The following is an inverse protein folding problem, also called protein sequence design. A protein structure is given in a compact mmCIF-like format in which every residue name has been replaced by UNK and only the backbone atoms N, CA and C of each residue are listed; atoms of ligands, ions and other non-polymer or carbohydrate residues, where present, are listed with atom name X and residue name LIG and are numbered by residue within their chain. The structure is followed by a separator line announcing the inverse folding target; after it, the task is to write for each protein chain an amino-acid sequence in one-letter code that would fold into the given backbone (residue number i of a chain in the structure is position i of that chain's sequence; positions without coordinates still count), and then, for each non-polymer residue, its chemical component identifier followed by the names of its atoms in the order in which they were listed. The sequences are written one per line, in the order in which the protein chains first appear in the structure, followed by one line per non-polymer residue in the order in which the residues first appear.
data_IF_159470627156
#
_entry.id   IF_159470627156
#
_cell.length_a   1.000
_cell.length_b   1.000
_cell.length_c   1.000
_cell.angle_alpha   90.00
_cell.angle_beta   90.00
_cell.angle_gamma   90.00
#
_symmetry.space_group_name_H-M   'P 1'
#
loop_
_entity.id
_entity.type
_entity.pdbx_description
1 polymer ?
#
# COMPACT_ATOMS: atom_id res chain seq x y z
N UNK A 1 -17.06 43.28 -49.70
CA UNK A 1 -16.98 41.94 -48.49
C UNK A 1 -18.02 42.18 -47.88
N UNK A 2 -18.54 41.21 -47.39
CA UNK A 2 -19.89 40.80 -46.44
C UNK A 2 -18.92 40.53 -45.13
N UNK A 3 -19.00 41.43 -44.01
CA UNK A 3 -18.44 41.13 -42.45
C UNK A 3 -18.80 40.04 -41.83
N UNK A 4 -18.94 38.66 -41.60
CA UNK A 4 -19.48 37.86 -41.10
C UNK A 4 -20.44 38.36 -39.54
N UNK A 5 -21.29 38.74 -39.01
CA UNK A 5 -21.73 39.10 -38.23
C UNK A 5 -21.38 37.84 -37.34
N UNK A 6 -20.21 37.73 -36.46
CA UNK A 6 -20.64 36.77 -35.23
C UNK A 6 -21.78 36.75 -34.49
N UNK A 7 -22.53 36.55 -34.40
CA UNK A 7 -24.14 36.37 -33.58
C UNK A 7 -23.49 36.34 -32.35
N UNK A 8 -23.06 36.86 -31.66
CA UNK A 8 -23.44 36.65 -30.15
C UNK A 8 -24.37 36.38 -29.52
N UNK A 9 -24.48 35.29 -28.96
CA UNK A 9 -25.90 34.55 -28.73
C UNK A 9 -26.37 35.78 -27.56
N UNK A 10 -28.02 35.56 -27.90
CA UNK A 10 -28.54 36.68 -26.65
C UNK A 10 -28.24 36.37 -25.18
N UNK A 11 -28.57 37.76 -24.53
CA UNK A 11 -28.19 38.00 -23.08
C UNK A 11 -28.87 36.68 -21.99
N UNK A 12 -29.94 36.62 -22.72
CA UNK A 12 -30.88 35.62 -21.66
C UNK A 12 -30.11 33.59 -22.31
N UNK A 13 -29.62 33.64 -23.36
CA UNK A 13 -28.74 32.26 -23.69
C UNK A 13 -27.50 32.16 -23.11
N UNK A 14 -26.74 33.72 -22.78
CA UNK A 14 -25.56 33.56 -21.66
C UNK A 14 -25.67 33.30 -20.40
N UNK A 15 -26.84 33.73 -19.92
CA UNK A 15 -27.01 33.63 -18.23
C UNK A 15 -27.43 32.03 -18.39
N UNK A 16 -28.33 31.26 -19.20
CA UNK A 16 -28.39 29.98 -19.44
C UNK A 16 -27.41 28.98 -19.15
N UNK A 17 -26.44 30.09 -20.08
CA UNK A 17 -25.14 28.99 -20.01
C UNK A 17 -24.46 29.24 -19.06
N UNK A 18 -24.16 30.68 -18.27
CA UNK A 18 -23.41 30.46 -16.94
C UNK A 18 -24.18 29.52 -15.67
N UNK A 19 -25.66 29.21 -15.98
CA UNK A 19 -26.26 28.71 -14.96
C UNK A 19 -26.09 27.30 -14.98
N UNK A 20 -25.66 26.49 -16.44
CA UNK A 20 -25.61 24.98 -16.45
C UNK A 20 -23.69 24.83 -16.28
N UNK A 21 -23.18 26.04 -17.03
CA UNK A 21 -21.57 25.99 -16.10
C UNK A 21 -21.49 26.00 -14.81
N UNK A 22 -22.09 26.60 -13.66
CA UNK A 22 -22.29 26.48 -12.21
C UNK A 22 -22.80 25.46 -12.13
N UNK A 23 -24.00 24.81 -12.44
CA UNK A 23 -24.22 23.61 -12.33
C UNK A 23 -23.31 22.50 -12.18
N UNK A 24 -22.69 22.19 -13.87
CA UNK A 24 -21.43 21.66 -13.81
C UNK A 24 -20.58 21.49 -12.98
N UNK A 25 -19.70 22.85 -12.28
CA UNK A 25 -18.49 23.09 -11.38
C UNK A 25 -18.93 22.61 -9.88
N UNK A 26 -20.34 23.04 -9.50
CA UNK A 26 -20.85 22.32 -8.06
C UNK A 26 -20.67 20.56 -8.36
N UNK A 27 -21.02 19.60 -9.49
CA UNK A 27 -21.04 18.40 -9.33
C UNK A 27 -19.64 18.49 -9.70
N UNK A 28 -18.85 18.65 -10.37
CA UNK A 28 -17.43 18.44 -10.24
C UNK A 28 -16.45 19.04 -9.07
N UNK A 29 -17.03 19.76 -8.12
CA UNK A 29 -16.42 20.02 -7.06
C UNK A 29 -16.74 18.91 -5.82
N UNK A 30 -18.48 18.50 -5.79
CA UNK A 30 -19.27 17.34 -4.81
C UNK A 30 -18.36 15.91 -5.58
N UNK A 31 -17.97 15.80 -6.94
CA UNK A 31 -17.22 14.24 -7.33
C UNK A 31 -16.13 13.93 -6.66
N UNK A 32 -15.08 15.50 -6.60
CA UNK A 32 -13.47 15.51 -6.05
C UNK A 32 -13.95 14.96 -4.97
N UNK A 33 -14.53 16.08 -3.95
CA UNK A 33 -15.30 15.77 -2.71
C UNK A 33 -15.19 14.55 -1.92
N UNK A 34 -16.25 13.93 -2.70
CA UNK A 34 -16.58 12.14 -2.37
C UNK A 34 -16.04 11.11 -2.73
N UNK A 35 -14.91 11.54 -3.55
CA UNK A 35 -14.23 10.43 -4.08
C UNK A 35 -12.73 10.37 -2.81
N UNK A 36 -12.80 11.85 -2.48
CA UNK A 36 -11.91 11.43 -1.37
C UNK A 36 -12.18 11.52 0.04
N UNK A 37 -13.38 11.73 0.58
CA UNK A 37 -14.06 11.34 1.69
C UNK A 37 -14.52 10.33 1.74
N UNK A 38 -15.35 9.03 0.30
CA UNK A 38 -14.95 8.24 0.07
C UNK A 38 -13.83 6.67 1.47
N UNK A 39 -12.69 7.35 0.45
CA UNK A 39 -11.25 6.90 0.90
C UNK A 39 -11.33 7.09 2.77
N UNK A 40 -11.44 8.48 2.79
CA UNK A 40 -11.34 9.17 4.04
C UNK A 40 -11.97 8.18 5.51
N UNK A 41 -13.64 8.23 4.91
CA UNK A 41 -14.25 7.89 5.83
C UNK A 41 -14.75 6.36 5.51
N UNK A 42 -14.04 5.72 5.00
CA UNK A 42 -14.14 4.38 4.89
C UNK A 42 -14.70 3.39 6.70
N UNK A 43 -15.81 3.19 6.35
CA UNK A 43 -15.96 2.27 7.97
C UNK A 43 -16.31 0.85 7.52
N UNK A 44 -15.82 0.37 6.47
CA UNK A 44 -15.84 -1.14 6.05
C UNK A 44 -14.96 -1.64 7.27
N UNK A 45 -15.99 -2.78 7.65
CA UNK A 45 -15.40 -3.79 9.40
C UNK A 45 -15.18 -5.25 8.43
N UNK A 46 -15.03 -5.15 6.92
CA UNK A 46 -14.57 -6.50 6.41
C UNK A 46 -13.36 -6.02 5.97
N UNK A 47 -12.02 -6.91 6.64
CA UNK A 47 -10.63 -7.10 6.51
C UNK A 47 -10.81 -8.12 6.50
N UNK A 48 -9.75 -8.85 5.20
CA UNK A 48 -9.32 -10.18 4.39
C UNK A 48 -8.88 -10.94 5.93
N UNK A 49 -9.08 -11.84 5.78
CA UNK A 49 -8.60 -13.40 7.05
C UNK A 49 -7.18 -13.59 6.49
N UNK A 50 -6.73 -13.39 5.11
CA UNK A 50 -5.76 -13.19 4.45
C UNK A 50 -4.63 -12.94 4.24
N UNK A 51 -5.19 -11.53 4.64
CA UNK A 51 -4.14 -9.68 4.22
C UNK A 51 -4.03 -10.14 3.17
N UNK A 52 -4.87 -10.16 2.05
CA UNK A 52 -4.68 -9.88 0.62
C UNK A 52 -5.50 -8.14 0.29
N UNK A 53 -5.23 -7.81 -0.65
CA UNK A 53 -5.50 -7.04 -1.18
C UNK A 53 -6.63 -5.99 -1.20
N UNK A 54 -7.20 -4.67 -0.41
CA UNK A 54 -7.73 -4.83 0.05
C UNK A 54 -8.68 -3.87 -0.63
N UNK A 55 -9.93 -4.14 -0.93
CA UNK A 55 -11.59 -4.04 -1.91
C UNK A 55 -11.04 -1.98 -2.02
N UNK A 56 -10.79 -1.28 -0.72
CA UNK A 56 -10.70 0.10 -1.15
C UNK A 56 -9.28 0.28 -1.75
N UNK A 57 -8.02 -0.28 -1.65
CA UNK A 57 -7.35 0.21 -2.40
C UNK A 57 -7.45 -0.25 -4.03
N UNK A 58 -7.78 -1.11 -4.39
CA UNK A 58 -8.63 -2.03 -5.43
C UNK A 58 -9.08 -0.31 -6.16
N UNK A 59 -10.61 -0.12 -5.89
CA UNK A 59 -11.17 0.50 -6.06
C UNK A 59 -10.83 1.77 -6.28
N UNK A 60 -9.95 2.17 -5.59
CA UNK A 60 -9.37 3.68 -5.22
C UNK A 60 -8.24 4.04 -6.38
N UNK A 61 -7.08 2.88 -7.06
CA UNK A 61 -6.48 2.52 -8.37
C UNK A 61 -7.41 2.58 -9.30
N UNK A 62 -8.34 1.82 -9.41
CA UNK A 62 -9.10 1.48 -10.48
C UNK A 62 -9.65 3.24 -10.80
N UNK A 63 -10.01 4.22 -9.97
CA UNK A 63 -10.66 5.11 -10.25
C UNK A 63 -9.49 5.96 -10.66
N UNK A 64 -8.41 6.03 -9.80
CA UNK A 64 -7.54 6.76 -10.60
C UNK A 64 -6.85 6.69 -12.34
N UNK A 65 -7.06 5.00 -12.61
CA UNK A 65 -6.92 4.64 -13.88
C UNK A 65 -7.79 5.05 -14.84
N UNK A 66 -9.23 5.64 -14.45
CA UNK A 66 -10.55 5.98 -15.20
C UNK A 66 -10.13 7.07 -15.16
N UNK A 67 -9.00 8.23 -14.84
CA UNK A 67 -9.14 9.63 -14.79
C UNK A 67 -7.71 9.40 -15.94
N UNK A 68 -7.27 8.89 -16.40
CA UNK A 68 -5.89 8.62 -17.57
C UNK A 68 -6.60 8.84 -18.38
N UNK A 69 -7.87 8.48 -19.00
CA UNK A 69 -9.09 8.76 -20.00
C UNK A 69 -9.48 9.95 -20.16
N UNK A 70 -9.31 10.38 -19.18
CA UNK A 70 -10.28 12.25 -19.08
C UNK A 70 -9.07 12.96 -18.55
N UNK A 71 -7.85 12.55 -18.52
CA UNK A 71 -6.37 13.32 -17.75
C UNK A 71 -6.87 14.52 -17.54
N UNK A 72 -6.78 15.53 -19.28
CA UNK A 72 -6.91 16.97 -19.86
C UNK A 72 -8.47 17.95 -19.00
N UNK A 73 -9.60 17.50 -19.08
CA UNK A 73 -11.02 17.86 -18.20
C UNK A 73 -10.24 17.70 -17.01
N UNK A 74 -9.90 16.65 -16.40
CA UNK A 74 -9.82 16.46 -15.07
C UNK A 74 -8.97 17.77 -14.38
N UNK A 75 -7.95 17.74 -14.86
CA UNK A 75 -6.72 18.64 -14.75
C UNK A 75 -7.44 20.12 -14.99
N UNK A 76 -7.61 20.13 -16.28
CA UNK A 76 -8.65 21.72 -15.85
C UNK A 76 -9.41 22.14 -15.07
N UNK A 77 -9.97 21.07 -14.72
CA UNK A 77 -11.32 21.34 -13.56
C UNK A 77 -10.50 21.57 -12.26
N UNK A 78 -9.66 20.83 -11.90
CA UNK A 78 -9.04 21.19 -10.93
C UNK A 78 -7.99 22.08 -10.81
N UNK A 79 -7.36 22.89 -11.98
CA UNK A 79 -6.57 24.07 -12.04
C UNK A 79 -7.67 25.22 -11.89
N UNK A 80 -8.73 25.16 -12.54
CA UNK A 80 -9.69 26.18 -12.71
C UNK A 80 -10.35 26.42 -10.79
N UNK A 81 -10.57 25.39 -10.88
CA UNK A 81 -11.05 25.30 -9.11
C UNK A 81 -9.58 26.23 -7.95
N UNK A 82 -8.56 25.69 -8.17
CA UNK A 82 -7.48 25.98 -7.63
C UNK A 82 -7.20 27.52 -7.69
N UNK A 83 -7.38 28.14 -9.21
CA UNK A 83 -7.51 29.19 -9.49
C UNK A 83 -8.49 30.31 -9.02
N UNK A 84 -9.59 29.79 -8.21
CA UNK A 84 -10.88 30.00 -8.06
C UNK A 84 -11.61 30.80 -9.23
N UNK A 85 -11.08 30.55 -10.51
CA UNK A 85 -12.28 30.77 -11.15
C UNK A 85 -13.46 29.80 -11.77
N UNK A 86 -13.50 28.58 -10.63
CA UNK A 86 -14.24 27.47 -10.43
C UNK A 86 -14.97 27.82 -8.87
N UNK A 87 -16.00 28.26 -8.80
CA UNK A 87 -16.82 28.86 -7.05
C UNK A 87 -17.93 27.99 -7.03
N UNK A 88 -17.52 27.55 -6.17
CA UNK A 88 -19.21 27.07 -5.52
C UNK A 88 -19.77 27.81 -4.50
N UNK A 89 -21.15 28.54 -5.12
CA UNK A 89 -21.44 29.24 -3.56
C UNK A 89 -21.75 28.84 -2.44
N UNK A 90 -21.47 27.21 -2.42
CA UNK A 90 -21.36 26.89 -1.11
C UNK A 90 -19.89 26.89 -0.28
N UNK A 91 -20.21 27.87 1.04
CA UNK A 91 -19.09 27.79 1.29
C UNK A 91 -18.62 26.44 2.10
N UNK A 92 -19.47 25.47 2.05
CA UNK A 92 -18.77 24.42 3.22
C UNK A 92 -18.30 23.41 1.51
N UNK A 93 -18.22 23.46 0.87
CA UNK A 93 -17.41 22.99 -0.36
C UNK A 93 -16.65 23.63 -0.66
N UNK A 94 -16.47 25.40 -0.70
CA UNK A 94 -15.59 26.31 -0.74
C UNK A 94 -14.42 26.24 -0.18
N UNK A 95 -14.47 25.57 0.91
CA UNK A 95 -13.80 25.43 2.28
C UNK A 95 -12.27 24.32 2.16
N UNK A 96 -12.75 23.48 1.11
CA UNK A 96 -11.94 22.27 1.40
C UNK A 96 -10.68 22.25 1.07
N UNK A 97 -9.76 22.15 1.71
CA UNK A 97 -8.35 21.99 1.47
C UNK A 97 -7.62 21.29 -0.24
N UNK A 98 -7.90 20.37 -0.30
CA UNK A 98 -8.25 18.63 -1.06
C UNK A 98 -7.55 19.58 -2.55
N UNK A 99 -8.93 20.23 -2.53
CA UNK A 99 -8.78 21.04 -3.92
C UNK A 99 -8.38 22.55 -4.48
N UNK A 100 -6.68 23.34 -3.30
CA UNK A 100 -7.01 24.38 -3.07
C UNK A 100 -5.07 24.14 -4.03
N UNK A 101 -5.03 23.05 -4.19
CA UNK A 101 -3.55 22.61 -4.66
C UNK A 101 -3.26 22.48 -5.62
N UNK A 102 -4.36 22.00 -6.48
CA UNK A 102 -4.19 22.22 -7.69
C UNK A 102 -4.29 20.31 -7.93
N UNK A 103 -3.80 20.31 -9.23
CA UNK A 103 -4.29 18.44 -10.12
C UNK A 103 -3.07 17.65 -9.17
N UNK A 104 -1.79 17.81 -9.42
CA UNK A 104 -0.64 16.87 -9.03
C UNK A 104 -1.00 16.56 -7.35
N UNK A 105 -1.49 17.58 -6.64
CA UNK A 105 -1.60 17.47 -5.33
C UNK A 105 -2.78 17.07 -4.90
N UNK A 106 -3.84 16.92 -5.64
CA UNK A 106 -5.32 16.37 -5.52
C UNK A 106 -4.69 14.31 -5.81
N UNK A 107 -4.26 14.16 -6.85
CA UNK A 107 -3.96 13.17 -6.56
C UNK A 107 -2.95 12.02 -5.48
N UNK A 108 -1.87 13.15 -4.98
CA UNK A 108 -0.55 12.50 -4.17
C UNK A 108 -1.69 12.64 -2.76
N UNK A 109 -2.59 13.53 -2.37
CA UNK A 109 -3.77 13.48 -1.29
C UNK A 109 -3.98 12.32 -1.23
N UNK A 110 -5.00 12.01 -2.25
CA UNK A 110 -5.66 10.56 -2.88
C UNK A 110 -4.99 9.57 -1.85
N UNK A 111 -3.86 9.45 -2.94
CA UNK A 111 -2.42 8.19 -2.52
C UNK A 111 -2.09 8.61 -0.48
N UNK A 112 -2.06 9.54 -0.49
CA UNK A 112 -1.79 9.51 1.31
C UNK A 112 -2.89 9.67 2.26
N UNK A 113 -3.72 9.84 1.83
CA UNK A 113 -5.43 9.51 2.61
C UNK A 113 -5.25 7.89 2.28
N UNK A 114 -5.54 7.27 1.12
CA UNK A 114 -5.26 5.65 0.84
C UNK A 114 -4.00 4.99 1.61
N UNK A 115 -2.88 5.55 1.85
CA UNK A 115 -2.03 4.82 2.88
C UNK A 115 -2.66 4.61 4.24
N UNK A 116 -2.90 5.95 4.49
CA UNK A 116 -3.42 6.45 5.80
C UNK A 116 -4.10 5.58 6.58
N UNK A 117 -5.20 4.92 5.27
CA UNK A 117 -6.78 4.57 5.61
C UNK A 117 -6.06 3.12 5.81
N UNK A 118 -5.31 2.25 4.81
CA UNK A 118 -4.46 1.08 5.48
C UNK A 118 -4.15 0.79 6.05
N UNK A 119 -3.07 1.78 6.74
CA UNK A 119 -2.14 1.83 7.93
C UNK A 119 -3.57 1.51 9.08
N UNK A 120 -4.21 2.42 9.47
CA UNK A 120 -5.57 2.45 10.00
C UNK A 120 -5.87 0.94 10.15
N UNK A 121 -6.69 0.90 9.02
CA UNK A 121 -7.63 -1.15 8.94
C UNK A 121 -5.99 -1.86 9.13
N UNK A 122 -5.16 -1.75 9.43
CA UNK A 122 -4.15 -2.93 9.46
C UNK A 122 -3.92 -3.10 10.94
N UNK A 123 -4.44 -2.00 11.83
CA UNK A 123 -4.29 -2.42 13.10
C UNK A 123 -5.52 -3.15 13.73
N UNK A 124 -6.67 -3.35 12.94
CA UNK A 124 -7.56 -4.63 13.11
C UNK A 124 -7.34 -5.77 13.09
N UNK A 125 -5.80 -6.45 12.82
CA UNK A 125 -5.67 -7.91 13.01
C UNK A 125 -5.09 -8.06 14.21
N UNK A 126 -5.52 -9.04 14.41
CA UNK A 126 -5.81 -9.95 15.39
C UNK A 126 -3.93 -10.57 15.56
N UNK A 127 -3.31 -10.55 14.56
CA UNK A 127 -1.91 -11.04 14.24
C UNK A 127 -1.46 -10.04 13.88
N UNK A 128 -0.03 -9.57 14.08
CA UNK A 128 1.14 -8.58 14.34
C UNK A 128 1.38 -9.02 12.66
N UNK A 129 1.62 -10.21 12.35
CA UNK A 129 2.31 -10.80 10.89
C UNK A 129 1.36 -10.69 9.72
N UNK A 130 0.14 -10.85 10.47
CA UNK A 130 -0.58 -10.76 9.27
C UNK A 130 -1.35 -9.51 8.49
N UNK A 131 -1.03 -8.24 9.77
CA UNK A 131 -0.83 -6.89 9.80
C UNK A 131 -0.06 -6.52 8.42
N UNK A 132 1.53 -6.58 8.81
CA UNK A 132 2.70 -6.50 7.80
C UNK A 132 2.31 -7.17 6.67
N UNK A 133 1.48 -8.49 6.27
CA UNK A 133 1.31 -9.33 5.34
C UNK A 133 0.45 -7.86 4.26
N UNK A 134 -0.60 -7.78 5.06
CA UNK A 134 -1.40 -6.73 4.25
C UNK A 134 -1.29 -5.54 3.80
N UNK A 135 -0.22 -4.62 4.68
CA UNK A 135 0.12 -3.64 4.53
C UNK A 135 1.47 -3.93 3.05
N UNK A 136 2.32 -4.75 3.08
CA UNK A 136 3.58 -5.35 1.90
C UNK A 136 2.02 -5.34 0.62
N UNK A 137 1.25 -6.16 0.41
CA UNK A 137 0.59 -6.26 -0.61
C UNK A 137 0.02 -5.47 -1.07
N UNK A 138 -0.75 -4.07 -0.21
CA UNK A 138 -1.74 -2.74 -0.62
C UNK A 138 -0.28 -2.00 -1.09
N UNK A 139 0.73 -1.79 -0.39
CA UNK A 139 2.22 -0.64 -1.03
C UNK A 139 2.33 -1.37 -2.44
N UNK A 140 2.76 -2.72 -2.27
CA UNK A 140 3.07 -3.06 -3.85
C UNK A 140 2.05 -3.07 -4.57
N UNK A 141 1.08 -3.80 -4.27
CA UNK A 141 -0.20 -3.27 -5.52
C UNK A 141 -0.47 -1.73 -5.95
N UNK A 142 -0.13 -0.73 -5.04
CA UNK A 142 -0.15 0.55 -5.46
C UNK A 142 0.70 1.19 -6.12
N UNK A 143 1.98 0.79 -5.76
CA UNK A 143 3.44 0.55 -6.71
C UNK A 143 3.24 0.17 -7.98
N UNK A 144 3.40 -1.17 -8.26
CA UNK A 144 3.08 -1.39 -9.46
C UNK A 144 1.78 -1.06 -10.24
N UNK A 145 0.94 -0.84 -10.34
CA UNK A 145 0.11 -0.37 -10.91
C UNK A 145 0.33 1.29 -10.96
N UNK A 146 0.74 1.99 -10.05
CA UNK A 146 1.37 3.06 -10.78
C UNK A 146 2.49 3.00 -11.62
N UNK A 147 3.71 2.41 -11.54
CA UNK A 147 4.62 2.06 -12.47
C UNK A 147 4.30 1.82 -13.54
N UNK A 148 3.53 0.72 -13.83
CA UNK A 148 2.75 -0.13 -14.83
C UNK A 148 1.66 0.69 -15.80
N UNK A 149 1.31 2.11 -15.54
CA UNK A 149 0.08 2.90 -15.88
C UNK A 149 0.66 4.48 -16.03
N UNK A 150 -0.13 5.24 -16.94
CA UNK A 150 0.21 6.59 -16.99
C UNK A 150 0.08 7.36 -15.37
N UNK A 151 -0.30 6.72 -14.86
CA UNK A 151 -0.50 7.18 -13.11
C UNK A 151 0.89 8.20 -12.82
N UNK A 152 1.91 7.66 -13.30
CA UNK A 152 3.54 8.24 -12.88
C UNK A 152 3.44 9.41 -13.38
N UNK A 153 2.68 9.85 -15.09
CA UNK A 153 2.53 11.09 -15.49
C UNK A 153 1.37 12.21 -14.83
N UNK A 154 0.98 11.67 -13.84
CA UNK A 154 -0.23 12.56 -13.29
C UNK A 154 0.21 12.93 -11.48
N UNK A 155 0.86 11.97 -11.10
CA UNK A 155 1.52 11.83 -9.92
C UNK A 155 2.55 12.55 -9.66
N UNK A 156 2.90 13.69 -9.11
CA UNK A 156 4.23 14.80 -8.63
C UNK A 156 5.30 13.78 -7.55
N UNK A 157 6.46 14.01 -8.38
CA UNK A 157 7.81 13.23 -7.55
C UNK A 157 7.70 11.65 -7.46
N UNK A 158 9.07 11.52 -7.27
CA UNK A 158 9.39 9.93 -7.37
C UNK A 158 8.65 9.06 -6.10
N UNK A 159 7.64 8.12 -6.72
CA UNK A 159 7.28 7.28 -5.95
C UNK A 159 7.40 6.18 -5.33
N UNK A 160 8.59 5.61 -6.30
CA UNK A 160 8.86 4.48 -6.67
C UNK A 160 9.88 4.35 -5.13
N UNK A 161 10.66 5.22 -4.42
CA UNK A 161 11.52 5.12 -3.43
C UNK A 161 10.98 5.03 -2.28
N UNK A 162 9.70 6.30 -2.07
CA UNK A 162 8.62 6.28 -1.25
C UNK A 162 7.83 4.81 -0.54
N UNK A 163 7.35 4.00 -2.04
CA UNK A 163 7.14 2.80 -1.73
C UNK A 163 8.10 1.91 -1.41
N UNK A 164 9.16 1.81 -2.07
CA UNK A 164 10.01 0.54 -1.48
C UNK A 164 10.42 0.43 -0.47
N UNK A 165 10.61 1.88 0.20
CA UNK A 165 10.94 1.75 1.88
C UNK A 165 9.94 1.37 2.16
N UNK A 166 8.38 1.96 2.47
CA UNK A 166 7.06 1.25 3.03
C UNK A 166 7.25 -0.25 3.25
N UNK A 167 7.71 -0.89 1.72
CA UNK A 167 7.56 -2.46 1.34
C UNK A 167 8.52 -3.23 2.33
N UNK A 168 9.53 -2.67 2.28
CA UNK A 168 11.30 -2.72 3.14
C UNK A 168 10.97 -2.99 4.18
N UNK A 169 10.56 -2.00 4.61
CA UNK A 169 9.78 -1.94 6.44
C UNK A 169 9.13 -2.62 6.75
N UNK A 170 7.79 -2.89 6.00
CA UNK A 170 6.91 -3.99 6.32
C UNK A 170 7.41 -5.55 6.36
N UNK A 171 8.32 -5.82 5.37
CA UNK A 171 9.14 -6.95 5.14
C UNK A 171 9.57 -7.48 6.07
N UNK A 172 10.78 -6.48 6.61
CA UNK A 172 11.88 -6.53 7.67
C UNK A 172 10.54 -6.74 9.16
N UNK A 173 9.92 -6.32 9.40
CA UNK A 173 8.89 -6.42 10.59
C UNK A 173 8.42 -7.60 10.62
N UNK A 174 7.96 -8.14 8.85
CA UNK A 174 7.54 -9.46 9.11
C UNK A 174 8.39 -10.41 9.63
N UNK A 175 9.61 -10.09 8.58
CA UNK A 175 11.47 -11.30 9.24
C UNK A 175 11.52 -11.42 10.49
N UNK A 176 11.02 -10.47 10.99
CA UNK A 176 11.18 -11.22 12.81
C UNK A 176 11.18 -12.16 13.86
N UNK A 177 9.38 -12.71 13.30
CA UNK A 177 9.08 -13.76 13.47
C UNK A 177 10.16 -14.89 13.06
N UNK A 178 10.34 -15.17 11.86
CA UNK A 178 11.40 -15.83 11.72
C UNK A 178 12.89 -15.85 11.96
N UNK A 179 13.39 -14.27 12.21
CA UNK A 179 14.44 -14.76 12.92
C UNK A 179 14.27 -15.19 14.49
N UNK A 180 13.27 -14.66 15.30
CA UNK A 180 13.15 -15.61 16.40
C UNK A 180 12.53 -17.27 16.12
N UNK A 181 12.77 -17.69 15.27
CA UNK A 181 12.58 -19.14 15.15
C UNK A 181 13.85 -19.69 14.59
N UNK A 182 14.61 -19.06 14.58
CA UNK A 182 16.32 -19.45 14.48
C UNK A 182 17.13 -19.58 16.01
N UNK A 183 16.91 -18.41 16.18
CA UNK A 183 17.53 -17.62 17.64
C UNK A 183 18.28 -19.26 18.25
N UNK A 184 17.01 -20.56 18.46
CA UNK A 184 17.65 -21.61 19.40
C UNK A 184 18.53 -22.56 18.26
N UNK A 185 18.84 -22.24 17.20
CA UNK A 185 19.79 -22.81 16.95
C UNK A 185 21.49 -21.70 16.43
N UNK A 186 21.26 -20.55 16.98
CA UNK A 186 22.55 -20.09 16.95
C UNK A 186 23.41 -20.06 18.30
N UNK A 187 22.52 -20.74 19.57
CA UNK A 187 23.31 -21.09 20.61
C UNK A 187 24.16 -21.77 20.56
N UNK A 188 24.43 -22.63 19.96
CA UNK A 188 25.26 -23.74 19.82
C UNK A 188 26.78 -23.55 19.25
N UNK A 189 26.95 -22.20 19.86
CA UNK A 189 28.97 -22.12 19.61
C UNK A 189 29.18 -23.20 20.86
N UNK A 190 29.18 -23.89 20.18
CA UNK A 190 31.00 -25.38 20.98
C UNK A 190 32.07 -24.45 20.37
N UNK A 191 32.74 -23.17 20.81
CA UNK A 191 33.90 -23.73 20.44
C UNK A 191 34.84 -24.78 21.25
N UNK A 192 35.67 -25.40 20.65
CA UNK A 192 36.34 -26.58 21.36
C UNK A 192 37.66 -26.16 20.49
N UNK A 193 38.27 -26.16 21.34
CA UNK A 193 39.95 -26.15 21.01
C UNK A 193 40.30 -27.19 19.72
N UNK A 194 40.44 -27.26 18.56
CA UNK A 194 41.58 -27.85 17.59
C UNK A 194 40.94 -29.57 18.09
N UNK A 195 40.52 -30.18 18.32
CA UNK A 195 40.01 -31.56 18.59
C UNK A 195 39.08 -32.17 18.27
N UNK A 196 38.67 -33.20 17.47
CA UNK A 196 37.29 -33.76 16.88
C UNK A 196 37.28 -34.82 17.95
N UNK A 197 36.28 -34.74 19.00
CA UNK A 197 36.11 -35.63 19.88
C UNK A 197 34.85 -35.98 19.68
N UNK A 198 34.73 -37.27 19.06
CA UNK A 198 33.75 -38.06 18.34
C UNK A 198 32.83 -38.72 19.16
N UNK A 199 33.07 -37.86 20.50
CA UNK A 199 32.05 -39.22 21.59
C UNK A 199 31.30 -37.31 22.45
N UNK A 200 30.28 -37.03 21.95
CA UNK A 200 29.63 -36.37 22.72
C UNK A 200 28.53 -36.71 23.89
N UNK A 201 29.23 -35.66 25.23
CA UNK A 201 28.45 -35.82 26.43
C UNK A 201 27.16 -35.87 26.93
N UNK A 202 25.96 -36.44 27.52
CA UNK A 202 24.84 -37.02 27.79
C UNK A 202 24.66 -35.43 27.85
N UNK A 203 25.02 -34.33 28.37
CA UNK A 203 24.58 -32.77 28.72
C UNK A 203 24.54 -32.51 27.19
N UNK A 204 25.63 -32.46 26.55
CA UNK A 204 25.46 -32.04 24.86
C UNK A 204 24.78 -32.46 24.44
N UNK A 205 24.44 -34.34 24.49
CA UNK A 205 23.60 -34.55 23.81
C UNK A 205 21.99 -34.14 23.76
N UNK A 206 21.76 -33.41 24.81
CA UNK A 206 20.54 -33.29 25.57
C UNK A 206 20.39 -31.81 24.91
N UNK A 207 21.08 -31.30 24.73
CA UNK A 207 20.96 -29.67 24.57
C UNK A 207 20.71 -29.69 23.09
N UNK A 208 21.47 -30.54 22.45
CA UNK A 208 21.21 -30.30 21.19
C UNK A 208 19.83 -30.85 20.34
N UNK A 209 19.24 -32.00 21.33
CA UNK A 209 17.93 -32.34 21.23
C UNK A 209 16.73 -31.23 21.30
N UNK A 210 17.16 -30.41 22.37
CA UNK A 210 16.47 -29.31 22.97
C UNK A 210 16.25 -28.10 22.16
N UNK A 211 17.83 -28.01 21.28
CA UNK A 211 17.48 -26.72 19.94
C UNK A 211 16.76 -26.87 18.71
N UNK A 212 16.73 -28.79 19.09
CA UNK A 212 15.67 -28.86 17.57
C UNK A 212 14.69 -29.43 17.84
N UNK A 213 14.24 -29.61 18.96
CA UNK A 213 12.64 -29.33 19.31
C UNK A 213 11.99 -28.05 19.12
N UNK A 214 12.75 -26.89 20.21
CA UNK A 214 12.24 -25.91 19.98
C UNK A 214 11.98 -25.14 18.45
N UNK A 215 13.20 -25.13 17.55
CA UNK A 215 13.07 -24.76 16.45
C UNK A 215 11.68 -25.39 16.35
N UNK A 216 11.74 -26.85 15.53
CA UNK A 216 10.82 -27.39 14.92
C UNK A 216 9.20 -27.08 15.49
N UNK A 217 9.37 -26.63 16.98
CA UNK A 217 7.91 -26.10 17.55
C UNK A 217 7.39 -25.19 16.93
N UNK A 218 8.77 -23.92 16.90
CA UNK A 218 8.35 -22.82 16.41
C UNK A 218 7.95 -22.64 15.81
N UNK A 219 8.99 -23.70 14.27
CA UNK A 219 8.75 -23.39 12.64
C UNK A 219 6.98 -23.87 12.53
N UNK A 220 6.88 -24.77 13.42
CA UNK A 220 5.35 -25.65 13.01
C UNK A 220 3.95 -24.39 13.44
N UNK A 221 4.42 -23.76 14.21
CA UNK A 221 3.33 -22.72 14.83
C UNK A 221 3.44 -21.18 13.71
N UNK A 222 4.74 -21.27 13.23
CA UNK A 222 4.74 -20.26 12.36
C UNK A 222 3.78 -20.58 10.75
N UNK A 223 4.12 -22.23 10.66
CA UNK A 223 3.67 -22.42 9.41
C UNK A 223 2.30 -22.72 9.62
N UNK A 224 1.85 -23.01 11.28
CA UNK A 224 0.62 -23.47 11.27
C UNK A 224 -0.78 -21.88 11.47
N UNK A 225 0.04 -21.08 11.22
CA UNK A 225 -1.01 -19.83 11.30
C UNK A 225 -0.50 -19.12 9.95
N UNK A 226 0.78 -18.88 9.37
CA UNK A 226 0.82 -18.66 8.36
C UNK A 226 0.57 -19.26 7.08
N UNK A 227 -0.32 -20.55 6.94
CA UNK A 227 0.11 -21.11 5.93
C UNK A 227 -1.50 -20.56 5.26
N UNK A 228 -2.36 -19.72 5.67
CA UNK A 228 -3.56 -19.44 5.11
C UNK A 228 -3.15 -17.81 4.82
N UNK A 229 -1.79 -16.77 4.98
CA UNK A 229 -1.97 -15.55 4.35
C UNK A 229 -1.63 -16.02 2.93
N UNK A 230 -1.97 -14.60 2.49
CA UNK A 230 -2.27 -14.59 0.97
C UNK A 230 -1.54 -13.46 0.24
N UNK A 231 -0.28 -13.78 -0.57
CA UNK A 231 0.65 -12.64 -1.03
C UNK A 231 0.39 -13.12 -2.97
N UNK A 232 -0.89 -12.23 -3.04
CA UNK A 232 -0.99 -12.28 -4.41
C UNK A 232 0.41 -12.26 -5.58
N UNK A 233 0.78 -10.90 -5.77
CA UNK A 233 1.67 -11.08 -6.35
C UNK A 233 3.18 -11.99 -6.51
N UNK A 234 3.12 -12.41 -7.58
CA UNK A 234 4.28 -13.81 -7.61
C UNK A 234 5.58 -13.64 -7.28
N UNK A 235 5.81 -12.09 -7.89
CA UNK A 235 7.44 -11.65 -7.86
C UNK A 235 7.84 -11.61 -6.33
N UNK A 236 6.81 -10.54 -5.52
CA UNK A 236 6.87 -10.03 -4.28
C UNK A 236 6.76 -11.37 -3.23
N UNK A 237 5.82 -12.78 -3.77
CA UNK A 237 5.62 -13.72 -3.03
C UNK A 237 7.23 -14.20 -2.75
N UNK A 238 7.75 -14.62 -4.08
CA UNK A 238 8.90 -15.01 -4.49
C UNK A 238 10.19 -14.55 -3.42
N UNK A 239 10.07 -13.32 -3.59
CA UNK A 239 11.04 -12.38 -2.50
C UNK A 239 11.07 -13.03 -1.43
N UNK A 240 9.52 -12.65 -1.12
CA UNK A 240 9.64 -12.91 0.58
C UNK A 240 9.92 -14.56 1.09
N UNK A 241 9.29 -15.25 0.10
CA UNK A 241 10.05 -16.75 0.38
C UNK A 241 11.52 -16.77 0.13
N UNK A 242 12.67 -16.06 -0.63
CA UNK A 242 13.80 -16.32 -0.56
C UNK A 242 14.26 -15.64 0.59
N UNK A 243 13.94 -14.69 1.01
CA UNK A 243 14.22 -13.95 2.24
C UNK A 243 14.35 -15.08 3.39
N UNK A 244 12.82 -15.35 3.76
CA UNK A 244 12.96 -16.68 5.07
C UNK A 244 13.97 -17.37 4.69
N UNK A 245 14.44 -18.39 3.45
CA UNK A 245 14.99 -19.57 2.99
C UNK A 245 16.65 -18.67 3.08
N UNK A 246 17.18 -17.63 2.80
CA UNK A 246 18.49 -17.00 3.40
C UNK A 246 18.67 -17.19 4.74
N UNK A 247 17.62 -17.23 5.74
CA UNK A 247 17.45 -16.59 6.97
C UNK A 247 17.41 -18.66 7.57
N UNK A 248 16.62 -19.47 6.76
CA UNK A 248 16.52 -20.50 7.57
C UNK A 248 17.35 -21.67 7.41
N UNK A 249 17.64 -21.63 6.11
CA UNK A 249 18.76 -22.21 5.36
C UNK A 249 20.00 -22.38 5.95
N UNK A 250 20.59 -21.96 5.86
CA UNK A 250 21.97 -21.29 6.73
C UNK A 250 22.19 -21.63 7.88
N UNK A 251 21.15 -21.48 8.85
CA UNK A 251 21.21 -21.71 10.19
C UNK A 251 20.65 -22.68 10.67
N UNK A 252 19.87 -23.58 10.11
CA UNK A 252 19.55 -25.16 10.19
C UNK A 252 20.73 -25.80 9.27
N UNK A 253 21.19 -25.32 7.85
CA UNK A 253 21.83 -26.66 7.94
C UNK A 253 23.43 -26.83 8.55
N UNK A 254 24.08 -25.42 9.29
CA UNK A 254 25.28 -25.43 9.99
C UNK A 254 25.06 -26.45 11.10
N UNK A 255 23.36 -26.04 11.70
CA UNK A 255 23.38 -26.86 12.95
C UNK A 255 23.18 -28.17 12.77
N UNK A 256 22.43 -28.52 11.86
CA UNK A 256 22.56 -30.35 11.24
C UNK A 256 23.39 -30.83 10.87
N UNK A 257 24.56 -30.14 9.99
CA UNK A 257 25.85 -30.50 9.56
C UNK A 257 27.32 -30.36 10.97
N UNK A 258 26.97 -30.07 11.85
CA UNK A 258 27.78 -29.98 13.04
C UNK A 258 27.56 -31.34 13.67
#
# INVERSE_FOLDING_TARGET
MKKKKIYLGTPELKEKLNKVTDHIVNCAIIFFKNIYESIKNDTSKTLSIDGTVYELTSNTINCLKRFIDYKNPIETMLTEIENGNLKTNDESLASQPILKEGPQAYYNDILDTLISMIETKSHGYKKDTLAKIFLINNYNYILKNIQNTRLSEMISGDIGPKFNKLIKAQVNLYMECWNNCVISLMDVTYVQDGSIKTTLSKSQKQNIKECFKNFNNKFDEIYKVQKVYSVPDTELRNQILSEIKQIIVPMYGRFYNK
#
